data_IF_016979199681
#
_entry.id   IF_016979199681
#
_cell.length_a   1.000
_cell.length_b   1.000
_cell.length_c   1.000
_cell.angle_alpha   90.00
_cell.angle_beta   90.00
_cell.angle_gamma   90.00
#
_symmetry.space_group_name_H-M   'P 1'
#
loop_
_entity.id
_entity.type
_entity.pdbx_description
1 polymer ?
#
# COMPACT_ATOMS: atom_id res chain seq x y z
N UNK A 1 6.17 5.32 9.64
CA UNK A 1 5.52 5.81 8.42
C UNK A 1 5.35 7.53 8.33
N UNK A 2 5.98 7.39 6.82
CA UNK A 2 5.65 8.90 6.78
C UNK A 2 4.37 9.68 5.07
N UNK A 3 4.72 10.53 4.97
CA UNK A 3 4.16 10.29 3.39
C UNK A 3 4.66 9.84 2.00
N UNK A 4 4.41 9.41 1.38
CA UNK A 4 5.39 8.94 0.18
C UNK A 4 6.57 10.13 -0.66
N UNK A 5 5.85 11.40 -0.33
CA UNK A 5 6.56 12.46 -0.98
C UNK A 5 7.74 12.91 0.29
N UNK A 6 7.64 12.46 1.23
CA UNK A 6 8.73 12.68 2.61
C UNK A 6 9.34 11.45 2.67
N UNK A 7 9.79 10.60 1.87
CA UNK A 7 10.56 9.35 2.40
C UNK A 7 12.47 10.24 2.49
N UNK A 8 12.83 10.04 3.91
CA UNK A 8 13.74 10.41 4.13
C UNK A 8 14.99 9.91 3.56
N UNK A 9 16.07 10.66 2.78
CA UNK A 9 17.19 10.29 2.37
C UNK A 9 18.16 8.86 3.04
N UNK A 10 17.95 7.61 1.87
CA UNK A 10 18.90 6.51 2.63
C UNK A 10 18.05 5.65 3.29
N UNK A 11 16.61 6.13 3.25
CA UNK A 11 15.25 5.03 3.19
C UNK A 11 14.60 4.55 1.98
N UNK A 12 13.70 3.66 1.80
CA UNK A 12 12.75 3.16 0.86
C UNK A 12 11.53 2.89 1.35
N UNK A 13 10.51 3.32 0.44
CA UNK A 13 8.70 2.69 0.82
C UNK A 13 9.13 1.28 0.18
N UNK A 14 8.44 0.23 1.45
CA UNK A 14 8.09 -1.21 1.10
C UNK A 14 6.87 -1.42 1.37
N UNK A 15 6.30 -0.95 1.80
CA UNK A 15 4.61 -1.35 2.23
C UNK A 15 3.96 0.49 1.83
N UNK A 16 2.40 -0.10 1.24
CA UNK A 16 1.86 1.04 1.69
C UNK A 16 1.17 1.56 2.51
N UNK A 17 1.03 2.97 2.78
CA UNK A 17 0.88 3.35 3.86
C UNK A 17 -0.45 3.36 4.48
N UNK A 18 -1.16 4.07 5.66
CA UNK A 18 -2.61 3.50 6.01
C UNK A 18 -3.30 4.53 5.41
N UNK A 19 -2.82 5.42 5.11
CA UNK A 19 -3.63 6.61 4.22
C UNK A 19 -3.95 5.65 3.05
N UNK A 20 -3.17 5.61 2.28
CA UNK A 20 -3.38 5.28 1.02
C UNK A 20 -4.23 3.43 1.10
N UNK A 21 -3.91 2.76 1.63
CA UNK A 21 -4.89 1.66 2.42
C UNK A 21 -6.23 2.14 2.69
N UNK A 22 -6.71 3.04 3.10
CA UNK A 22 -8.45 3.66 3.27
C UNK A 22 -7.97 4.64 2.07
N UNK A 23 -7.68 5.31 1.39
CA UNK A 23 -8.11 5.53 0.08
C UNK A 23 -8.64 4.55 -1.22
N UNK A 24 -7.91 3.94 -1.25
CA UNK A 24 -8.29 2.50 -1.94
C UNK A 24 -9.47 1.26 -1.45
N UNK A 25 -9.26 1.35 -0.24
CA UNK A 25 -10.89 0.91 -0.06
C UNK A 25 -12.10 1.82 0.16
N UNK A 26 -12.13 3.06 -0.37
CA UNK A 26 -12.99 3.53 -0.27
C UNK A 26 -13.60 3.81 -1.59
N UNK A 27 -12.31 3.57 -2.94
CA UNK A 27 -13.15 3.71 -4.21
C UNK A 27 -13.06 1.85 -4.40
N UNK A 28 -12.85 0.86 -3.61
CA UNK A 28 -13.31 -0.31 -3.70
C UNK A 28 -14.44 -0.25 -3.78
N UNK A 29 -14.80 0.12 -2.50
CA UNK A 29 -16.33 -0.38 -1.92
C UNK A 29 -17.17 0.06 -3.43
N UNK A 30 -16.81 0.78 -3.84
CA UNK A 30 -17.97 1.19 -4.85
C UNK A 30 -17.50 0.84 -6.92
N UNK A 31 -17.04 0.00 -6.72
CA UNK A 31 -16.01 -0.71 -8.04
C UNK A 31 -16.83 -2.13 -8.06
N UNK A 32 -17.34 -2.01 -9.02
CA UNK A 32 -18.15 -3.22 -9.54
C UNK A 32 -17.32 -4.58 -10.29
N UNK A 33 -15.91 -4.36 -10.19
CA UNK A 33 -15.13 -5.05 -11.12
C UNK A 33 -13.86 -4.90 -11.15
N UNK A 34 -12.64 -5.66 -10.70
CA UNK A 34 -11.81 -5.25 -10.32
C UNK A 34 -10.64 -6.38 -10.66
N UNK A 35 -9.81 -6.37 -11.64
CA UNK A 35 -8.53 -7.28 -11.94
C UNK A 35 -7.36 -6.86 -10.86
N UNK A 36 -6.97 -7.19 -9.97
CA UNK A 36 -5.47 -7.25 -9.83
C UNK A 36 -4.23 -7.95 -9.28
N UNK A 37 -3.60 -7.55 -10.08
CA UNK A 37 -2.13 -8.70 -9.80
C UNK A 37 -0.99 -7.72 -9.53
N UNK A 38 -0.22 -8.20 -8.80
CA UNK A 38 0.91 -7.73 -8.21
C UNK A 38 0.80 -7.69 -6.57
N UNK A 39 1.41 -7.44 -5.82
CA UNK A 39 1.66 -6.97 -4.19
C UNK A 39 1.77 -5.63 -4.20
N UNK A 40 0.53 -4.64 -2.54
CA UNK A 40 1.11 -3.63 -2.55
C UNK A 40 2.34 -3.11 -1.84
N UNK A 41 3.16 -4.04 -1.51
CA UNK A 41 4.50 -4.05 -0.53
C UNK A 41 5.18 -5.14 -0.97
N UNK A 42 6.57 -5.28 -0.45
CA UNK A 42 7.35 -6.29 -0.38
C UNK A 42 6.83 -7.99 0.53
N UNK A 43 5.61 -8.32 -0.46
CA UNK A 43 4.72 -8.82 1.09
C UNK A 43 5.53 -9.99 1.53
N UNK A 44 6.60 -10.55 0.80
CA UNK A 44 8.02 -11.86 1.21
C UNK A 44 8.41 -11.85 2.71
N UNK A 45 8.04 -10.37 3.50
CA UNK A 45 7.83 -9.95 4.89
C UNK A 45 7.06 -9.42 5.10
N UNK A 46 6.84 -10.06 6.62
CA UNK A 46 5.45 -9.56 7.39
C UNK A 46 5.52 -8.62 7.79
N UNK A 47 6.14 -7.73 8.10
CA UNK A 47 6.38 -6.19 8.27
C UNK A 47 5.82 -5.52 6.89
N UNK A 48 5.96 -5.77 5.61
CA UNK A 48 5.58 -5.47 4.63
C UNK A 48 4.49 -5.77 3.96
N UNK A 49 3.87 -6.39 4.48
CA UNK A 49 2.52 -7.43 3.91
C UNK A 49 1.23 -6.85 4.22
N UNK A 50 1.57 -5.69 4.95
CA UNK A 50 0.02 -5.04 5.58
C UNK A 50 -0.95 -4.36 4.14
N UNK A 51 -0.29 -3.63 3.44
CA UNK A 51 -0.64 -3.11 2.15
C UNK A 51 -1.42 -4.45 1.38
N UNK A 52 -1.14 -5.07 1.20
CA UNK A 52 -1.49 -6.55 0.22
C UNK A 52 -2.29 -7.43 0.98
N UNK A 53 -2.54 -7.35 2.03
CA UNK A 53 -3.60 -8.12 3.27
C UNK A 53 -5.04 -7.58 3.06
#
# INVERSE_FOLDING_TARGET
IVPASEIPDGWMGLDVGPDSIKSFSEVLETTQTVIWNGPMGVFEFEKFAVGTE
#
